data_IF_055541863297
#
_entry.id   IF_055541863297
#
_cell.length_a   1.000
_cell.length_b   1.000
_cell.length_c   1.000
_cell.angle_alpha   90.00
_cell.angle_beta   90.00
_cell.angle_gamma   90.00
#
_symmetry.space_group_name_H-M   'P 1'
#
loop_
_entity.id
_entity.type
_entity.pdbx_description
1 polymer ?
#
# COMPACT_ATOMS: atom_id res chain seq x y z
N UNK A 1 -11.11 -1.78 20.39
CA UNK A 1 -11.31 -2.03 18.94
C UNK A 1 -9.99 -1.65 18.11
N UNK A 2 -9.67 -2.43 17.07
CA UNK A 2 -8.15 -2.02 16.48
C UNK A 2 -8.35 -1.12 15.67
N UNK A 3 -7.48 0.00 16.05
CA UNK A 3 -7.33 0.78 14.58
C UNK A 3 -5.90 1.57 14.40
N UNK A 4 -5.67 1.75 12.96
CA UNK A 4 -3.90 2.28 12.83
C UNK A 4 -3.78 3.45 13.16
N UNK A 5 -2.45 3.85 13.91
CA UNK A 5 -2.12 4.73 14.21
C UNK A 5 -1.76 5.58 13.12
N UNK A 6 -2.22 6.98 12.88
CA UNK A 6 -1.67 8.03 11.58
C UNK A 6 -1.27 9.20 12.54
N UNK A 7 -0.02 9.85 11.68
CA UNK A 7 0.56 9.47 10.97
C UNK A 7 1.36 8.22 10.89
N UNK A 8 1.82 7.16 10.14
CA UNK A 8 2.92 6.28 10.01
C UNK A 8 3.89 6.96 9.35
N UNK A 9 5.23 7.04 10.25
CA UNK A 9 6.44 7.61 9.48
C UNK A 9 7.51 6.66 9.61
N UNK A 10 7.72 7.12 8.49
CA UNK A 10 9.40 6.47 7.77
C UNK A 10 10.48 6.98 8.02
N UNK A 11 11.85 6.87 7.20
CA UNK A 11 13.06 7.37 7.06
C UNK A 11 12.41 8.65 6.13
N UNK A 12 12.20 8.60 5.03
CA UNK A 12 11.83 9.70 4.20
C UNK A 12 10.02 9.97 3.40
N UNK A 13 9.63 9.04 4.61
CA UNK A 13 7.76 8.97 4.16
C UNK A 13 7.07 9.55 5.24
N UNK A 14 5.68 10.37 4.64
CA UNK A 14 4.78 10.30 6.16
C UNK A 14 3.40 10.45 5.38
N UNK A 15 3.04 8.43 5.93
CA UNK A 15 2.07 8.20 5.30
C UNK A 15 0.87 8.43 6.23
N UNK A 16 -0.15 9.15 5.86
CA UNK A 16 -0.99 10.07 6.61
C UNK A 16 -2.94 9.88 6.02
N UNK A 17 -3.50 10.56 6.67
CA UNK A 17 -4.75 10.84 6.34
C UNK A 17 -5.22 11.71 5.06
N UNK A 18 -5.69 11.41 3.75
CA UNK A 18 -5.84 12.29 2.73
C UNK A 18 -6.51 13.63 3.52
N UNK A 19 -6.41 14.64 2.95
CA UNK A 19 -7.09 15.98 3.43
C UNK A 19 -7.54 16.60 2.04
N UNK A 20 -8.64 17.43 1.96
CA UNK A 20 -9.62 18.17 0.78
C UNK A 20 -8.14 18.18 -0.50
N UNK A 21 -7.18 19.21 -0.02
CA UNK A 21 -6.28 19.55 -0.67
C UNK A 21 -5.09 18.65 -1.19
N UNK A 22 -5.21 17.42 -1.52
CA UNK A 22 -4.63 16.61 -2.17
C UNK A 22 -5.17 16.41 -3.27
N UNK A 23 -6.63 16.78 -4.04
CA UNK A 23 -6.78 16.57 -5.00
C UNK A 23 -5.59 16.84 -6.19
N UNK A 24 -5.39 17.58 -6.56
CA UNK A 24 -4.30 17.98 -7.47
C UNK A 24 -2.88 16.81 -7.82
N UNK A 25 -2.89 16.30 -6.26
CA UNK A 25 -1.76 15.01 -6.23
C UNK A 25 -1.95 14.25 -6.45
N UNK A 26 -3.05 13.72 -6.24
CA UNK A 26 -4.17 12.47 -6.72
C UNK A 26 -3.96 12.73 -7.93
N UNK A 27 -5.07 13.55 -8.69
CA UNK A 27 -4.81 13.67 -10.27
C UNK A 27 -3.61 13.44 -10.93
N UNK A 28 -2.25 14.19 -10.26
CA UNK A 28 -0.97 14.03 -10.88
C UNK A 28 -0.89 12.44 -11.00
N UNK A 29 -0.88 11.59 -10.24
CA UNK A 29 -0.68 10.23 -10.15
C UNK A 29 -1.73 9.30 -10.92
N UNK A 30 -3.24 9.75 -10.21
CA UNK A 30 -4.30 8.56 -11.10
C UNK A 30 -4.38 8.55 -12.29
N UNK A 31 -4.42 10.15 -12.76
CA UNK A 31 -4.67 10.16 -14.61
C UNK A 31 -3.86 9.82 -15.18
N UNK A 32 -2.54 9.25 -15.16
CA UNK A 32 -1.27 8.57 -15.41
C UNK A 32 -1.52 7.03 -16.09
N UNK A 33 -1.83 7.01 -17.12
CA UNK A 33 -2.35 5.15 -17.66
C UNK A 33 -1.32 4.26 -17.46
N UNK A 34 0.34 4.94 -17.32
CA UNK A 34 0.97 4.22 -17.00
C UNK A 34 1.08 3.40 -15.17
N UNK A 35 0.66 4.31 -14.16
CA UNK A 35 0.46 4.37 -12.85
C UNK A 35 -0.67 2.96 -12.77
N UNK A 36 -1.75 3.55 -13.63
CA UNK A 36 -2.95 2.64 -13.35
C UNK A 36 -2.87 1.27 -14.04
N UNK A 37 -1.92 0.74 -15.16
CA UNK A 37 -1.72 0.01 -16.09
C UNK A 37 -1.78 -1.20 -15.21
N UNK A 38 -1.62 -1.82 -13.87
CA UNK A 38 -1.87 -2.70 -13.30
C UNK A 38 -2.88 -2.59 -11.92
N UNK A 39 -3.57 -1.80 -11.81
CA UNK A 39 -4.56 -1.50 -11.09
C UNK A 39 -6.03 -1.96 -11.32
N UNK A 40 -6.88 -2.30 -10.74
CA UNK A 40 -8.34 -2.69 -11.07
C UNK A 40 -9.29 -1.22 -11.63
N UNK A 41 -8.91 -0.12 -11.31
CA UNK A 41 -9.33 0.77 -11.90
C UNK A 41 -8.73 1.57 -13.37
N UNK A 42 -8.99 2.45 -13.86
CA UNK A 42 -8.36 3.07 -15.48
C UNK A 42 -7.83 4.26 -14.34
N UNK A 43 -7.32 5.37 -15.44
CA UNK A 43 -6.88 6.93 -15.49
C UNK A 43 -8.13 7.14 -14.88
N UNK A 44 -7.88 8.22 -14.48
CA UNK A 44 -8.93 9.32 -13.71
C UNK A 44 -8.88 10.68 -14.10
N UNK A 45 -10.11 10.69 -14.74
CA UNK A 45 -10.57 12.27 -14.55
C UNK A 45 -10.79 13.07 -13.70
N UNK A 46 -11.05 14.68 -13.94
CA UNK A 46 -11.09 14.96 -12.76
C UNK A 46 -12.28 15.03 -11.42
N UNK A 47 -13.89 14.55 -11.95
CA UNK A 47 -15.09 14.23 -11.85
C UNK A 47 -14.37 12.83 -11.25
N UNK A 48 -13.83 12.01 -12.19
CA UNK A 48 -13.75 10.72 -11.02
C UNK A 48 -12.33 11.17 -9.90
N UNK A 49 -11.58 11.70 -9.97
CA UNK A 49 -10.61 12.46 -8.78
C UNK A 49 -11.54 13.04 -7.72
N UNK A 50 -12.28 13.32 -7.87
CA UNK A 50 -13.26 14.43 -6.76
C UNK A 50 -13.89 13.12 -6.40
N UNK A 51 -15.09 12.69 -6.61
CA UNK A 51 -15.52 11.08 -6.35
C UNK A 51 -14.95 9.83 -5.80
N UNK A 52 -13.64 9.90 -5.94
CA UNK A 52 -12.81 9.35 -5.26
C UNK A 52 -12.51 9.98 -3.74
N UNK A 53 -12.02 11.19 -3.76
CA UNK A 53 -11.32 11.86 -2.65
C UNK A 53 -12.90 12.02 -1.52
N UNK A 54 -13.50 12.51 -2.16
CA UNK A 54 -14.95 12.87 -1.20
C UNK A 54 -14.84 10.99 -0.95
N UNK A 55 -14.92 10.04 -1.28
CA UNK A 55 -15.10 8.66 -0.27
C UNK A 55 -13.87 8.35 0.20
N UNK A 56 -12.80 8.76 0.05
CA UNK A 56 -11.72 9.10 1.20
C UNK A 56 -11.99 9.45 2.20
N UNK A 57 -12.22 10.40 2.34
CA UNK A 57 -13.16 11.81 3.48
C UNK A 57 -13.66 10.99 4.09
N UNK A 58 -15.16 10.20 3.42
CA UNK A 58 -15.71 9.23 4.22
C UNK A 58 -15.79 8.49 4.56
N UNK A 59 -14.86 7.52 4.24
CA UNK A 59 -14.08 5.94 5.15
C UNK A 59 -13.15 6.32 6.39
N UNK A 60 -12.59 7.96 6.35
CA UNK A 60 -11.89 8.11 7.64
C UNK A 60 -12.81 8.29 8.76
N UNK A 61 -13.98 8.28 8.72
CA UNK A 61 -15.19 8.73 9.08
C UNK A 61 -15.91 7.20 9.75
N UNK A 62 -15.77 6.51 9.26
CA UNK A 62 -16.56 4.90 9.51
C UNK A 62 -16.04 4.43 10.80
N UNK A 63 -17.18 4.05 11.21
CA UNK A 63 -17.27 3.45 12.57
C UNK A 63 -17.82 2.07 12.50
N UNK A 64 -17.61 0.96 12.86
CA UNK A 64 -15.81 0.01 12.49
C UNK A 64 -15.05 0.67 11.15
N UNK A 65 -14.63 1.32 11.22
CA UNK A 65 -13.57 1.49 10.08
C UNK A 65 -12.57 -0.07 10.26
N UNK A 66 -12.80 -0.01 8.64
CA UNK A 66 -11.83 -1.95 8.31
C UNK A 66 -10.80 -1.20 6.86
N UNK A 67 -11.23 -0.44 6.49
CA UNK A 67 -10.20 -0.06 5.41
C UNK A 67 -9.37 1.35 5.97
N UNK A 68 -8.11 1.52 5.56
CA UNK A 68 -7.08 2.87 6.07
C UNK A 68 -6.39 2.96 4.77
N UNK A 69 -6.83 4.10 3.84
CA UNK A 69 -6.27 4.25 3.00
C UNK A 69 -5.51 6.14 3.29
N UNK A 70 -4.22 5.81 2.69
CA UNK A 70 -3.59 6.51 3.39
C UNK A 70 -2.67 7.09 2.04
N UNK A 71 -2.52 8.79 1.94
CA UNK A 71 -1.36 9.90 1.42
C UNK A 71 -0.14 9.33 1.88
N UNK A 72 0.73 8.89 0.86
CA UNK A 72 1.93 8.92 0.76
C UNK A 72 2.87 10.25 0.69
N UNK A 73 3.09 11.20 1.88
CA UNK A 73 3.77 12.46 1.64
C UNK A 73 5.00 12.22 1.61
N UNK A 74 6.05 13.01 0.92
CA UNK A 74 7.32 12.83 1.04
C UNK A 74 7.69 13.84 1.61
N UNK A 75 8.69 13.54 3.42
CA UNK A 75 8.91 14.51 4.02
C UNK A 75 9.76 15.77 3.35
N UNK A 76 10.82 15.54 2.84
CA UNK A 76 11.61 16.90 2.13
C UNK A 76 10.74 17.79 1.43
N UNK A 77 9.70 17.25 0.59
CA UNK A 77 9.10 18.15 -0.36
C UNK A 77 7.85 18.98 0.48
N UNK A 78 7.40 17.72 1.19
CA UNK A 78 5.42 18.14 1.44
C UNK A 78 4.71 17.48 0.38
N UNK A 79 5.30 17.24 -0.44
CA UNK A 79 4.39 16.54 -1.78
C UNK A 79 3.78 15.04 -1.54
N UNK A 80 2.48 14.94 -1.28
CA UNK A 80 2.06 14.10 -1.85
C UNK A 80 2.35 13.29 -3.01
N UNK A 81 3.18 12.22 -3.14
CA UNK A 81 3.75 11.42 -4.24
C UNK A 81 3.16 9.87 -5.09
N UNK A 82 1.66 9.47 -3.95
CA UNK A 82 1.41 8.41 -3.95
C UNK A 82 -0.14 8.22 -3.01
N UNK A 83 0.13 6.84 -3.07
CA UNK A 83 -1.34 6.31 -1.86
C UNK A 83 -0.93 4.63 -1.67
N UNK A 84 -1.26 4.43 -0.55
CA UNK A 84 -1.41 2.63 0.29
C UNK A 84 -2.46 2.73 0.95
N UNK A 85 -2.72 1.49 0.71
CA UNK A 85 -3.66 1.15 2.41
C UNK A 85 -3.55 0.14 2.32
N UNK A 86 -4.32 -0.04 3.87
CA UNK A 86 -4.51 -1.41 4.77
C UNK A 86 -6.00 -1.50 5.00
N UNK A 87 -6.57 -2.78 4.50
CA UNK A 87 -7.77 -3.55 4.15
C UNK A 87 -8.36 -4.87 5.34
N UNK A 88 -9.13 -5.05 6.02
CA UNK A 88 -9.78 -6.14 6.30
C UNK A 88 -10.24 -7.02 5.33
N UNK A 89 -10.00 -8.05 4.81
CA UNK A 89 -10.53 -8.87 4.03
C UNK A 89 -11.37 -9.72 4.55
N UNK A 90 -11.08 -10.33 5.74
CA UNK A 90 -11.36 -11.16 7.37
C UNK A 90 -11.02 -10.92 8.53
N UNK A 91 -11.28 -11.70 9.26
CA UNK A 91 -11.01 -11.16 10.99
C UNK A 91 -9.23 -11.91 11.06
N UNK A 92 -8.74 -10.52 11.30
CA UNK A 92 -7.23 -10.56 10.86
C UNK A 92 -6.22 -10.86 10.36
N UNK A 93 -7.14 -10.87 8.76
CA UNK A 93 -6.39 -10.79 7.58
C UNK A 93 -6.72 -9.25 6.89
N UNK A 94 -5.42 -8.93 6.91
CA UNK A 94 -4.82 -7.73 6.41
C UNK A 94 -4.06 -7.79 4.74
N UNK A 95 -5.51 -6.84 3.88
CA UNK A 95 -4.62 -7.21 2.75
C UNK A 95 -4.18 -5.51 2.24
N UNK A 96 -2.73 -5.09 1.74
CA UNK A 96 -1.82 -4.15 1.37
C UNK A 96 -1.84 -3.94 0.09
N UNK A 97 -1.83 -2.64 0.05
CA UNK A 97 -1.93 -1.39 -1.21
C UNK A 97 -1.02 -0.87 -1.24
N UNK A 98 -0.62 -0.54 -2.75
CA UNK A 98 0.17 0.96 -2.84
C UNK A 98 0.12 0.97 -4.00
N UNK A 99 0.59 3.07 -4.35
CA UNK A 99 0.41 3.28 -5.96
C UNK A 99 1.53 4.16 -5.52
N UNK A 100 2.53 4.87 -6.87
CA UNK A 100 3.41 5.96 -6.35
C UNK A 100 3.22 6.67 -7.96
N UNK A 101 3.44 7.72 -8.11
CA UNK A 101 3.65 8.41 -8.98
C UNK A 101 4.74 7.97 -9.78
N UNK A 102 5.13 8.17 -11.32
CA UNK A 102 5.86 7.70 -12.19
C UNK A 102 7.07 8.54 -11.91
N UNK A 103 7.16 9.21 -11.33
CA UNK A 103 8.84 10.16 -11.12
C UNK A 103 8.96 9.33 -9.77
N UNK A 104 8.03 8.72 -9.03
CA UNK A 104 8.79 8.24 -7.80
C UNK A 104 9.08 7.28 -7.82
N UNK A 105 9.09 6.48 -9.24
CA UNK A 105 9.84 4.61 -8.87
C UNK A 105 10.99 4.80 -9.40
N UNK A 106 11.45 3.52 -8.66
CA UNK A 106 13.16 3.19 -8.75
C UNK A 106 13.54 3.45 -7.99
N UNK A 107 13.21 4.71 -7.04
CA UNK A 107 14.15 5.54 -5.65
C UNK A 107 13.56 4.32 -3.94
N UNK A 108 12.97 3.27 -4.28
CA UNK A 108 13.01 2.54 -3.31
C UNK A 108 11.61 2.75 -2.26
N UNK A 109 10.67 3.72 -2.80
CA UNK A 109 9.78 4.49 -1.76
C UNK A 109 8.62 3.15 -1.72
N UNK A 110 8.50 1.97 -2.90
CA UNK A 110 7.21 1.35 -2.61
C UNK A 110 7.95 0.23 -1.63
N UNK A 111 9.11 0.28 -1.56
CA UNK A 111 9.55 -1.19 -0.39
C UNK A 111 9.56 -0.48 1.13
N UNK A 112 9.74 0.64 1.16
CA UNK A 112 9.69 1.82 2.42
C UNK A 112 8.38 1.41 3.16
N UNK A 113 7.06 2.23 1.98
CA UNK A 113 5.74 1.84 2.25
C UNK A 113 5.37 0.75 2.86
N UNK A 114 5.88 -0.43 1.73
CA UNK A 114 5.54 -1.93 1.96
C UNK A 114 5.84 -2.58 3.84
N UNK A 115 7.08 -1.74 3.96
CA UNK A 115 6.97 -2.35 5.16
C UNK A 115 7.00 -1.52 6.32
N UNK A 116 6.38 -0.28 6.38
CA UNK A 116 5.91 0.27 7.42
C UNK A 116 4.36 -0.29 7.54
N UNK A 117 3.68 -0.14 6.06
CA UNK A 117 2.30 -1.33 6.36
C UNK A 117 2.15 -2.33 7.02
N UNK A 118 3.12 -2.92 7.04
CA UNK A 118 3.18 -4.66 7.52
C UNK A 118 3.72 -4.00 9.11
N UNK A 119 4.48 -3.44 9.57
CA UNK A 119 4.68 -2.95 10.61
C UNK A 119 3.30 -2.76 11.49
N UNK A 120 2.68 -1.83 10.90
CA UNK A 120 1.37 -1.23 10.98
C UNK A 120 0.56 -1.97 11.48
N UNK A 121 0.11 -2.73 10.36
CA UNK A 121 -0.75 -4.21 10.53
C UNK A 121 -0.57 -4.90 11.69
N UNK A 122 0.81 -5.87 11.86
CA UNK A 122 0.98 -6.47 12.85
C UNK A 122 0.55 -5.75 14.42
N UNK A 123 1.33 -4.91 14.23
CA UNK A 123 1.46 -3.64 16.01
C UNK A 123 0.16 -3.25 16.29
N UNK A 124 -0.25 -2.40 15.11
CA UNK A 124 -2.08 -1.66 15.54
C UNK A 124 -3.24 -1.94 15.29
N UNK A 125 -3.26 -2.97 13.90
CA UNK A 125 -4.28 -3.80 13.64
C UNK A 125 -4.43 -5.57 14.10
N UNK A 126 -3.12 -5.56 14.49
CA UNK A 126 -3.41 -7.17 15.44
C UNK A 126 -3.86 -8.58 14.32
N UNK A 127 -2.96 -8.08 12.91
CA UNK A 127 -3.16 -9.17 11.91
C UNK A 127 -2.50 -10.26 12.48
N UNK A 128 -3.46 -11.40 12.08
CA UNK A 128 -2.90 -12.69 12.12
C UNK A 128 -1.79 -13.27 11.05
N UNK A 129 -2.39 -12.34 9.55
CA UNK A 129 -1.53 -12.34 8.61
C UNK A 129 -1.62 -11.44 7.54
N UNK A 130 -0.43 -10.80 6.87
CA UNK A 130 -0.58 -9.38 5.85
C UNK A 130 -0.60 -10.67 4.40
N UNK A 131 -1.28 -9.93 3.81
CA UNK A 131 -1.82 -10.47 2.41
C UNK A 131 -1.56 -9.33 1.63
N UNK A 132 -1.35 -9.95 -0.20
CA UNK A 132 -1.37 -8.68 -1.24
C UNK A 132 -1.41 -9.58 -2.54
N UNK A 133 -2.14 -9.24 -2.73
CA UNK A 133 -2.83 -9.66 -4.40
C UNK A 133 -2.04 -8.35 -5.82
N UNK A 134 -1.44 -9.11 -6.54
CA UNK A 134 -0.65 -8.38 -7.20
C UNK A 134 -0.75 -9.11 -8.80
N UNK A 135 -0.79 -8.10 -9.93
CA UNK A 135 -1.17 -9.07 -11.66
C UNK A 135 -0.08 -9.49 -11.66
N UNK A 136 -0.10 -10.63 -12.05
CA UNK A 136 0.94 -11.95 -12.85
C UNK A 136 1.29 -11.04 -13.72
N UNK A 137 1.89 -9.65 -14.13
CA UNK A 137 2.38 -9.20 -14.76
C UNK A 137 3.50 -7.95 -14.50
N UNK A 138 3.02 -7.84 -13.34
CA UNK A 138 3.57 -7.08 -12.51
C UNK A 138 4.81 -7.07 -11.61
N UNK A 139 5.72 -7.21 -12.21
CA UNK A 139 7.04 -7.71 -11.97
C UNK A 139 7.99 -6.73 -10.83
N UNK A 140 7.25 -5.50 -11.23
CA UNK A 140 7.60 -4.24 -10.44
C UNK A 140 7.49 -4.59 -8.91
N UNK A 141 5.89 -4.33 -8.31
CA UNK A 141 5.45 -5.02 -7.11
C UNK A 141 6.01 -6.30 -6.23
N UNK A 142 5.51 -7.48 -7.39
CA UNK A 142 6.47 -8.99 -7.07
C UNK A 142 7.38 -8.70 -6.40
N UNK A 143 8.63 -8.22 -6.88
CA UNK A 143 9.61 -7.89 -6.45
C UNK A 143 9.69 -6.68 -4.73
N UNK A 144 9.09 -6.03 -5.10
CA UNK A 144 8.42 -4.98 -3.46
C UNK A 144 8.24 -6.51 -2.69
N UNK A 145 7.26 -7.44 -2.78
CA UNK A 145 6.66 -8.08 -2.13
C UNK A 145 7.59 -9.38 -1.64
N UNK A 146 8.49 -9.93 -2.41
CA UNK A 146 9.60 -10.52 -1.90
C UNK A 146 10.42 -9.88 -0.91
N UNK A 147 10.71 -8.69 -1.58
CA UNK A 147 11.94 -8.22 -0.69
C UNK A 147 11.52 -7.82 1.09
N UNK A 148 10.23 -7.70 1.22
CA UNK A 148 9.34 -7.41 2.32
C UNK A 148 9.72 -8.23 3.15
N UNK A 149 9.71 -9.70 2.48
CA UNK A 149 9.53 -11.21 3.34
C UNK A 149 8.77 -12.02 2.79
N UNK A 150 7.27 -10.83 2.24
CA UNK A 150 6.15 -12.31 1.28
C UNK A 150 6.70 -13.03 0.53
N UNK A 151 6.01 -14.32 0.89
CA UNK A 151 6.22 -15.77 -0.36
C UNK A 151 4.59 -15.58 -0.77
N UNK A 152 5.12 -15.59 -2.00
CA UNK A 152 4.18 -16.37 -3.23
C UNK A 152 3.50 -17.32 -2.63
N UNK A 153 2.21 -17.73 -2.59
CA UNK A 153 0.79 -18.65 -1.99
C UNK A 153 0.75 -19.68 -3.24
N UNK A 154 -0.31 -18.50 -3.94
CA UNK A 154 -1.07 -19.31 -4.91
C UNK A 154 -1.34 -18.10 -6.25
N UNK A 155 -1.89 -18.41 -7.22
CA UNK A 155 -2.65 -17.82 -8.38
C UNK A 155 -4.11 -18.21 -8.54
N UNK A 156 -4.84 -16.99 -8.50
CA UNK A 156 -5.88 -16.62 -8.92
C UNK A 156 -6.66 -16.50 -10.31
N UNK A 157 -6.45 -17.72 -11.00
CA UNK A 157 -7.03 -16.95 -12.36
C UNK A 157 -8.68 -16.43 -12.18
N UNK A 158 -8.32 -15.36 -13.48
CA UNK A 158 -9.76 -14.68 -13.56
C UNK A 158 -10.04 -14.43 -11.91
N UNK A 159 -9.68 -13.77 -11.07
CA UNK A 159 -9.76 -13.00 -9.95
C UNK A 159 -10.76 -11.94 -9.79
N UNK A 160 -10.66 -11.10 -10.57
CA UNK A 160 -10.97 -9.89 -10.91
C UNK A 160 -11.63 -9.51 -12.35
N UNK A 161 -12.78 -9.18 -13.16
CA UNK A 161 -12.92 -8.90 -13.82
C UNK A 161 -12.64 -7.18 -13.79
N UNK A 162 -12.06 -6.43 -14.65
CA UNK A 162 -11.77 -4.55 -14.81
C UNK A 162 -10.86 -4.35 -16.00
N UNK A 163 -11.77 -3.27 -16.45
CA UNK A 163 -11.35 -3.06 -17.81
C UNK A 163 -11.52 -3.59 -18.77
N UNK A 164 -12.44 -4.80 -18.93
CA UNK A 164 -13.23 -5.34 -20.17
C UNK A 164 -12.00 -6.37 -20.15
N UNK A 165 -11.86 -6.74 -19.32
CA UNK A 165 -11.01 -8.26 -19.20
C UNK A 165 -10.50 -9.00 -17.77
N UNK A 166 -10.47 -9.70 -17.68
CA UNK A 166 -10.46 -10.80 -16.41
C UNK A 166 -8.74 -10.94 -15.99
N UNK A 167 -8.66 -10.86 -14.61
CA UNK A 167 -7.20 -10.59 -14.08
C UNK A 167 -6.83 -11.54 -13.40
N UNK A 168 -5.45 -12.22 -13.72
CA UNK A 168 -5.12 -13.04 -12.80
C UNK A 168 -4.09 -12.76 -11.88
N UNK A 169 -4.01 -13.33 -10.94
CA UNK A 169 -3.11 -12.63 -9.76
C UNK A 169 -2.35 -13.38 -9.23
N UNK A 170 -1.45 -12.76 -8.58
CA UNK A 170 -0.52 -13.78 -7.65
C UNK A 170 -1.38 -13.29 -5.83
N UNK A 171 -1.05 -14.46 -5.39
CA UNK A 171 -1.37 -13.89 -3.81
C UNK A 171 0.21 -14.25 -3.05
N UNK A 172 0.85 -12.85 -2.60
CA UNK A 172 1.07 -13.23 -2.00
C UNK A 172 0.60 -12.77 -0.09
N UNK A 173 1.35 -13.97 0.95
CA UNK A 173 1.61 -13.92 1.98
C UNK A 173 2.57 -13.67 3.00
N UNK A 174 2.30 -12.96 4.10
CA UNK A 174 3.13 -12.71 5.20
C UNK A 174 2.65 -13.11 6.57
N UNK A 175 2.62 -14.37 7.09
CA UNK A 175 2.26 -14.84 8.51
C UNK A 175 3.09 -13.94 9.51
N UNK A 176 2.23 -13.98 11.07
CA UNK A 176 2.97 -13.00 12.00
C UNK A 176 4.29 -13.63 12.63
N UNK A 177 4.14 -14.82 12.29
CA UNK A 177 5.10 -16.07 12.86
C UNK A 177 5.95 -15.59 11.97
N UNK A 178 6.10 -15.09 10.64
CA UNK A 178 7.11 -15.34 9.79
C UNK A 178 8.06 -13.66 10.32
N UNK A 179 7.26 -12.99 10.26
CA UNK A 179 7.60 -11.60 10.93
C UNK A 179 8.59 -11.12 11.89
N UNK A 180 7.63 -11.59 13.18
CA UNK A 180 7.97 -11.69 14.33
C UNK A 180 9.71 -12.56 14.57
N UNK A 181 9.71 -13.38 14.25
CA UNK A 181 10.73 -14.13 13.53
C UNK A 181 12.24 -13.46 13.31
N UNK A 182 11.99 -12.16 11.48
CA UNK A 182 12.70 -11.73 11.20
C UNK A 182 13.17 -10.37 12.02
N UNK A 183 12.02 -10.25 13.12
CA UNK A 183 12.24 -8.78 13.61
C UNK A 183 13.04 -9.04 15.03
N UNK A 184 13.47 -10.30 15.66
CA UNK A 184 14.18 -10.63 16.46
C UNK A 184 15.37 -9.75 16.83
N UNK A 185 15.97 -9.70 15.84
CA UNK A 185 17.28 -8.41 16.34
C UNK A 185 16.98 -7.21 15.50
N UNK A 186 15.32 -6.49 15.48
CA UNK A 186 15.18 -5.07 15.02
C UNK A 186 14.70 -4.40 16.52
N UNK A 187 15.46 -3.60 16.65
CA UNK A 187 14.68 -2.84 17.78
C UNK A 187 13.19 -1.82 17.27
N UNK A 188 12.28 -1.78 18.07
CA UNK A 188 11.01 -1.08 17.70
C UNK A 188 11.01 0.40 16.72
N UNK A 189 12.09 0.54 17.43
CA UNK A 189 12.44 2.48 16.99
C UNK A 189 13.36 2.70 16.28
N UNK A 190 13.84 1.16 15.87
CA UNK A 190 14.59 1.58 14.69
C UNK A 190 14.18 1.63 13.44
N UNK A 191 15.06 2.64 12.28
CA UNK A 191 14.68 2.83 10.91
C UNK A 191 14.66 1.10 10.34
N UNK A 192 13.23 1.15 9.49
CA UNK A 192 12.87 0.37 8.60
C UNK A 192 14.46 0.23 7.65
N UNK A 193 15.26 -1.61 7.54
CA UNK A 193 15.91 -1.57 6.95
C UNK A 193 16.70 -0.56 6.00
N UNK A 194 17.90 -0.36 6.17
CA UNK A 194 18.88 0.37 5.27
C UNK A 194 18.38 -0.11 3.80
N UNK A 195 18.38 0.47 3.12
CA UNK A 195 18.57 0.32 1.49
C UNK A 195 19.95 -0.76 1.03
N UNK A 196 19.40 -2.10 0.50
CA UNK A 196 20.53 -2.79 0.31
C UNK A 196 21.35 -2.21 -0.79
N UNK A 197 22.45 -1.71 -0.43
CA UNK A 197 23.45 -0.86 -1.60
C UNK A 197 23.75 -2.27 -3.00
N UNK A 198 22.62 -2.38 -3.34
CA UNK A 198 23.04 -3.21 -4.10
C UNK A 198 24.28 -3.61 -5.27
N UNK A 199 25.74 -4.50 -4.23
CA UNK A 199 26.92 -4.72 -4.98
C UNK A 199 26.48 -6.19 -5.86
#
# INVERSE_FOLDING_TARGET
MRTLIVPVRTARLNLREFVRTDFHAIFAYSSDPRVTRYLFFGPRDEDGTADYLDGLLASQRERPRTRFELAVEEIESGRVIGACDLSFIERNVVDLGYMLGIENWGKGYATEIALALVDAAFFDLRADRVISTVDINNGASIRVLEKIGMRWEAVFRKHRRAKNRWWDCHLFVLPREVWEAARVDWPRDGPLLAPDDGR
#
